data_IF_203347640573
#
_entry.id   IF_203347640573
#
_cell.length_a   1.000
_cell.length_b   1.000
_cell.length_c   1.000
_cell.angle_alpha   90.00
_cell.angle_beta   90.00
_cell.angle_gamma   90.00
#
_symmetry.space_group_name_H-M   'P 1'
#
loop_
_entity.id
_entity.type
_entity.pdbx_description
1 polymer ?
#
# COMPACT_ATOMS: atom_id res chain seq x y z
N UNK A 1 -21.29 -12.27 -28.52
CA UNK A 1 -21.42 -10.97 -27.55
C UNK A 1 -19.48 -11.09 -27.41
N UNK A 2 -19.46 -9.58 -26.85
CA UNK A 2 -18.47 -8.53 -27.31
C UNK A 2 -17.01 -8.81 -27.05
N UNK A 3 -16.65 -8.36 -28.21
CA UNK A 3 -15.13 -8.25 -27.93
C UNK A 3 -14.61 -6.55 -27.75
N UNK A 4 -13.35 -6.49 -27.46
CA UNK A 4 -11.88 -5.57 -27.56
C UNK A 4 -12.29 -4.00 -27.18
N UNK A 5 -11.74 -3.43 -26.14
CA UNK A 5 -10.91 -2.30 -25.90
C UNK A 5 -11.04 -0.58 -26.21
N UNK A 6 -10.60 0.45 -25.17
CA UNK A 6 -9.21 1.03 -25.53
C UNK A 6 -9.81 2.59 -25.27
N UNK A 7 -9.11 3.18 -25.01
CA UNK A 7 -8.51 4.96 -25.26
C UNK A 7 -9.67 5.88 -24.70
N UNK A 8 -9.64 7.03 -24.31
CA UNK A 8 -8.24 7.95 -24.30
C UNK A 8 -8.58 9.23 -23.14
N UNK A 9 -7.97 9.82 -22.29
CA UNK A 9 -7.06 11.01 -22.58
C UNK A 9 -7.81 12.15 -23.05
N UNK A 10 -8.05 13.15 -22.12
CA UNK A 10 -7.87 14.72 -22.47
C UNK A 10 -9.02 15.30 -21.56
N UNK A 11 -7.85 16.40 -20.81
CA UNK A 11 -7.87 17.32 -19.63
C UNK A 11 -8.07 18.11 -20.68
N UNK A 12 -9.36 19.08 -20.99
CA UNK A 12 -9.51 20.53 -21.12
C UNK A 12 -9.53 21.69 -20.68
N UNK A 13 -8.41 22.52 -20.47
CA UNK A 13 -8.01 23.53 -20.04
C UNK A 13 -8.75 24.94 -21.43
N UNK A 14 -9.88 24.99 -20.94
CA UNK A 14 -10.71 26.00 -21.49
C UNK A 14 -9.91 27.67 -21.09
N UNK A 15 -9.52 28.04 -22.36
CA UNK A 15 -9.58 29.96 -22.45
C UNK A 15 -10.26 30.83 -21.89
N UNK A 16 -10.46 31.66 -20.95
CA UNK A 16 -11.88 32.34 -21.54
C UNK A 16 -11.15 34.17 -20.89
N UNK A 17 -11.15 34.77 -21.75
CA UNK A 17 -11.02 36.51 -22.31
C UNK A 17 -10.82 37.35 -20.95
N UNK A 18 -10.38 38.59 -21.56
CA UNK A 18 -10.00 39.93 -21.46
C UNK A 18 -11.19 40.70 -20.61
N UNK A 19 -10.66 41.21 -20.71
CA UNK A 19 -11.06 42.90 -20.26
C UNK A 19 -9.48 44.42 -20.05
N UNK A 20 -10.17 44.91 -21.28
CA UNK A 20 -9.61 46.34 -21.20
C UNK A 20 -10.06 47.93 -20.54
N UNK A 21 -9.51 48.24 -19.92
CA UNK A 21 -9.84 49.54 -19.49
C UNK A 21 -8.39 50.31 -19.71
N UNK A 22 -8.93 51.57 -20.99
CA UNK A 22 -8.27 52.77 -21.07
C UNK A 22 -8.29 53.39 -20.00
N UNK A 23 -6.75 54.37 -20.09
CA UNK A 23 -7.06 56.13 -19.50
C UNK A 23 -5.61 56.69 -20.13
N UNK A 24 -6.31 57.76 -21.28
CA UNK A 24 -5.66 58.43 -21.84
C UNK A 24 -4.65 59.14 -21.47
N UNK A 25 -3.63 59.21 -22.45
CA UNK A 25 -2.46 60.61 -21.99
C UNK A 25 -1.73 60.70 -23.31
N UNK A 26 -1.90 62.03 -24.10
CA UNK A 26 -1.34 62.03 -25.37
C UNK A 26 -0.20 62.71 -25.02
N UNK A 27 1.04 62.36 -25.28
CA UNK A 27 2.58 63.29 -25.29
C UNK A 27 2.78 63.24 -26.73
N UNK A 28 3.28 64.54 -27.16
CA UNK A 28 3.62 64.71 -28.43
C UNK A 28 5.66 64.62 -28.15
N UNK A 29 5.71 63.33 -29.18
CA UNK A 29 7.06 63.56 -29.30
C UNK A 29 7.69 63.63 -30.71
N UNK A 30 8.19 64.77 -31.26
CA UNK A 30 9.05 65.22 -32.59
C UNK A 30 10.39 64.34 -33.07
N UNK A 31 10.12 63.67 -33.46
CA UNK A 31 11.18 63.59 -34.36
C UNK A 31 12.86 62.57 -33.81
N UNK A 32 12.64 61.49 -34.14
CA UNK A 32 14.02 60.73 -33.44
C UNK A 32 14.09 59.58 -34.25
N UNK A 33 13.73 59.14 -35.61
CA UNK A 33 13.50 57.87 -36.69
C UNK A 33 14.82 56.89 -36.67
N UNK A 34 15.86 58.13 -36.77
CA UNK A 34 17.56 57.48 -37.22
C UNK A 34 18.48 56.51 -35.83
N UNK A 35 18.09 56.88 -34.43
CA UNK A 35 18.39 56.19 -33.54
C UNK A 35 17.63 54.18 -33.30
N UNK A 36 16.61 54.12 -33.77
CA UNK A 36 15.60 53.18 -33.20
C UNK A 36 16.01 51.57 -34.42
N UNK A 37 17.47 52.06 -35.33
CA UNK A 37 17.56 51.09 -35.93
C UNK A 37 18.74 50.27 -35.13
N UNK A 38 19.92 50.97 -34.39
CA UNK A 38 20.82 50.50 -33.66
C UNK A 38 20.46 49.80 -31.97
N UNK A 39 19.04 50.32 -31.50
CA UNK A 39 18.84 49.80 -30.19
C UNK A 39 17.69 48.46 -30.58
N UNK A 40 17.46 49.09 -31.80
CA UNK A 40 16.70 47.00 -31.92
C UNK A 40 17.14 46.01 -32.68
N UNK A 41 18.38 46.02 -33.19
CA UNK A 41 19.28 45.46 -33.67
C UNK A 41 19.77 44.46 -32.25
N UNK A 42 20.29 45.73 -31.44
CA UNK A 42 20.94 45.19 -29.91
C UNK A 42 20.19 44.13 -29.04
N UNK A 43 18.81 44.76 -29.16
CA UNK A 43 18.02 44.35 -28.47
C UNK A 43 17.30 43.10 -28.79
N UNK A 44 17.33 42.53 -30.33
CA UNK A 44 17.17 41.13 -30.92
C UNK A 44 18.06 40.03 -30.40
N UNK A 45 19.33 40.67 -31.10
CA UNK A 45 20.74 40.04 -30.34
C UNK A 45 20.59 39.49 -28.81
N UNK A 46 20.09 40.29 -27.86
CA UNK A 46 20.10 40.23 -26.54
C UNK A 46 18.94 38.91 -26.47
N UNK A 47 17.94 39.21 -26.71
CA UNK A 47 16.74 38.40 -26.92
C UNK A 47 16.92 36.95 -27.12
N UNK A 48 17.91 36.88 -28.25
CA UNK A 48 17.82 35.70 -28.64
C UNK A 48 18.52 34.61 -27.81
N UNK A 49 20.03 35.36 -27.29
CA UNK A 49 20.93 34.73 -26.28
C UNK A 49 20.13 35.04 -25.16
N UNK A 50 19.42 34.97 -24.78
CA UNK A 50 18.74 34.91 -23.34
C UNK A 50 17.55 34.13 -23.63
N UNK A 51 16.60 33.94 -24.75
CA UNK A 51 15.91 32.51 -24.89
C UNK A 51 16.54 31.29 -24.91
N UNK A 52 17.95 31.41 -25.83
CA UNK A 52 18.49 30.14 -25.97
C UNK A 52 19.21 29.52 -24.80
N UNK A 53 19.47 30.80 -23.36
CA UNK A 53 19.80 30.28 -21.91
C UNK A 53 19.24 30.07 -21.24
N UNK A 54 17.55 30.30 -21.24
CA UNK A 54 16.52 30.08 -20.92
C UNK A 54 16.47 28.81 -21.01
N UNK A 55 16.04 27.62 -22.52
CA UNK A 55 15.80 27.18 -22.44
C UNK A 55 16.54 25.89 -22.27
N UNK A 56 18.11 26.04 -22.35
CA UNK A 56 18.94 24.94 -21.90
C UNK A 56 19.23 25.15 -20.28
N UNK A 57 18.87 26.17 -19.63
CA UNK A 57 18.40 26.29 -17.46
C UNK A 57 17.06 25.33 -17.81
N UNK A 58 16.04 25.61 -18.37
CA UNK A 58 14.61 25.16 -18.61
C UNK A 58 15.15 23.15 -18.52
N UNK A 59 15.33 22.67 -19.55
CA UNK A 59 16.05 21.67 -20.25
C UNK A 59 17.03 20.94 -18.95
N UNK A 60 17.78 21.44 -18.73
CA UNK A 60 18.79 20.79 -17.40
C UNK A 60 17.95 20.76 -16.32
N UNK A 61 17.40 21.87 -15.55
CA UNK A 61 16.59 22.02 -14.33
C UNK A 61 15.57 20.59 -14.57
N UNK A 62 14.82 20.53 -16.07
CA UNK A 62 13.67 19.14 -16.14
C UNK A 62 14.21 17.71 -16.14
N UNK A 63 15.30 18.05 -16.65
CA UNK A 63 16.24 16.68 -16.85
C UNK A 63 16.64 16.03 -15.19
N UNK A 64 17.29 17.19 -14.49
CA UNK A 64 17.83 17.20 -13.14
C UNK A 64 16.70 17.20 -12.04
N UNK A 65 15.82 17.49 -12.40
CA UNK A 65 14.45 17.09 -11.56
C UNK A 65 13.37 15.83 -11.60
N UNK A 66 13.67 15.34 -12.99
CA UNK A 66 12.89 13.97 -13.54
C UNK A 66 13.53 12.91 -12.53
N UNK A 67 14.88 12.82 -13.07
CA UNK A 67 16.15 11.94 -12.47
C UNK A 67 16.08 12.04 -11.17
N UNK A 68 16.11 13.33 -10.21
CA UNK A 68 15.88 13.44 -9.23
C UNK A 68 14.52 12.54 -8.30
N UNK A 69 13.69 12.66 -9.26
CA UNK A 69 12.27 12.43 -8.54
C UNK A 69 11.96 10.72 -9.07
N UNK A 70 12.64 9.94 -9.62
CA UNK A 70 13.06 8.51 -10.00
C UNK A 70 13.61 8.17 -9.02
N UNK A 71 14.86 8.74 -8.62
CA UNK A 71 15.40 8.17 -7.51
C UNK A 71 14.91 8.64 -5.91
N UNK A 72 14.24 9.41 -5.71
CA UNK A 72 13.57 9.32 -4.68
C UNK A 72 12.45 8.42 -4.72
N UNK A 73 11.86 8.21 -5.52
CA UNK A 73 10.59 7.06 -5.45
C UNK A 73 10.91 5.69 -5.16
N UNK A 74 12.50 5.32 -5.87
CA UNK A 74 12.84 4.30 -5.70
C UNK A 74 13.75 3.83 -4.49
N UNK A 75 14.08 4.62 -3.66
CA UNK A 75 14.38 4.30 -2.60
C UNK A 75 13.19 4.51 -1.83
N UNK A 76 12.29 5.35 -2.01
CA UNK A 76 11.14 5.38 -1.09
C UNK A 76 10.33 3.72 -1.04
N UNK A 77 10.33 2.85 -2.59
CA UNK A 77 10.01 1.86 -2.79
C UNK A 77 10.51 0.68 -1.92
N UNK A 78 11.85 0.91 -2.04
CA UNK A 78 12.09 0.01 -1.46
C UNK A 78 12.37 -0.40 0.00
N UNK A 79 12.19 1.16 0.81
CA UNK A 79 11.98 1.10 2.11
C UNK A 79 10.65 0.94 2.50
N UNK A 80 9.63 0.89 1.49
CA UNK A 80 8.44 0.61 1.81
C UNK A 80 8.58 -1.12 1.76
N UNK A 81 9.10 -1.57 0.61
CA UNK A 81 8.74 -3.36 0.73
C UNK A 81 9.61 -4.12 1.98
N UNK A 82 10.58 -3.50 2.00
CA UNK A 82 11.51 -3.76 3.57
C UNK A 82 10.52 -4.07 4.77
N UNK A 83 10.13 -2.57 4.86
CA UNK A 83 9.40 -2.46 6.02
C UNK A 83 8.04 -3.16 6.02
N UNK A 84 6.94 -3.62 5.03
CA UNK A 84 6.39 -4.48 4.51
C UNK A 84 6.31 -5.88 5.03
N UNK A 85 8.25 -6.70 4.66
CA UNK A 85 8.37 -7.80 4.79
C UNK A 85 9.31 -7.49 6.34
N UNK A 86 9.66 -6.95 6.84
CA UNK A 86 9.62 -6.60 8.57
C UNK A 86 8.41 -7.27 9.29
N UNK A 87 7.32 -6.24 9.10
CA UNK A 87 5.65 -6.51 9.23
C UNK A 87 4.97 -8.06 9.52
N UNK A 88 5.21 -8.52 8.05
CA UNK A 88 4.62 -9.90 8.27
C UNK A 88 5.43 -10.89 8.63
N UNK A 89 6.76 -10.71 8.72
CA UNK A 89 7.24 -11.59 9.63
C UNK A 89 7.14 -11.30 10.72
N UNK A 90 6.92 -10.35 11.60
CA UNK A 90 6.93 -10.36 13.22
C UNK A 90 5.20 -11.41 13.31
N UNK A 91 4.62 -10.60 12.40
CA UNK A 91 3.15 -11.26 12.51
C UNK A 91 3.31 -12.88 12.13
N UNK A 92 3.89 -13.14 11.24
CA UNK A 92 3.74 -14.81 11.46
C UNK A 92 4.54 -15.51 12.73
N UNK A 93 5.53 -14.51 13.46
CA UNK A 93 5.92 -15.53 14.19
C UNK A 93 5.08 -15.00 15.54
N UNK A 94 4.43 -13.70 15.55
CA UNK A 94 3.47 -13.61 16.57
C UNK A 94 2.30 -14.61 16.75
N UNK A 95 1.77 -14.86 15.35
CA UNK A 95 0.75 -16.16 15.67
C UNK A 95 1.20 -17.42 15.56
N UNK A 96 2.61 -17.72 15.61
CA UNK A 96 3.25 -19.07 16.03
C UNK A 96 3.52 -19.21 17.38
N UNK A 97 3.65 -18.15 18.63
CA UNK A 97 3.71 -18.25 19.15
C UNK A 97 2.55 -17.80 20.32
N UNK A 98 1.13 -17.95 19.61
CA UNK A 98 -0.30 -18.04 19.98
C UNK A 98 -0.77 -19.33 19.98
N UNK A 99 -0.47 -20.21 18.51
CA UNK A 99 -0.47 -21.29 18.23
C UNK A 99 0.42 -22.26 19.18
N UNK A 100 1.37 -22.29 19.56
CA UNK A 100 2.26 -22.61 20.82
C UNK A 100 1.49 -22.77 22.36
N UNK A 101 1.10 -21.17 22.71
CA UNK A 101 0.30 -21.31 23.78
C UNK A 101 -0.88 -22.29 23.60
N UNK A 102 -1.64 -21.97 22.57
CA UNK A 102 -2.94 -23.02 21.79
C UNK A 102 -2.80 -24.25 22.61
N UNK A 103 -1.58 -25.22 21.79
CA UNK A 103 -1.07 -26.14 22.31
C UNK A 103 -0.85 -26.53 23.77
N UNK A 104 -0.41 -25.90 24.50
CA UNK A 104 -0.26 -26.20 25.52
C UNK A 104 -1.53 -25.76 26.22
N UNK A 105 -2.48 -25.31 26.28
CA UNK A 105 -4.08 -25.46 26.68
C UNK A 105 -4.67 -25.93 25.82
N UNK A 106 -4.43 -26.80 24.86
CA UNK A 106 -5.22 -27.74 24.55
C UNK A 106 -4.63 -29.21 25.12
N UNK A 107 -3.35 -29.47 25.50
CA UNK A 107 -2.87 -30.11 26.52
C UNK A 107 -3.35 -30.41 28.11
N UNK A 108 -3.33 -29.29 28.15
CA UNK A 108 -4.26 -29.15 29.62
C UNK A 108 -5.91 -29.86 29.80
N UNK A 109 -6.60 -29.01 28.98
CA UNK A 109 -7.70 -29.44 28.67
C UNK A 109 -8.14 -30.64 28.83
N UNK A 110 -7.16 -31.61 27.80
CA UNK A 110 -7.35 -33.05 27.42
C UNK A 110 -6.72 -33.12 28.77
N UNK A 111 -5.84 -33.35 29.73
CA UNK A 111 -4.79 -34.14 30.91
C UNK A 111 -6.56 -33.59 32.10
N UNK A 112 -7.47 -32.42 31.83
CA UNK A 112 -8.32 -32.49 32.77
C UNK A 112 -10.16 -33.35 31.97
N UNK A 113 -9.77 -34.04 31.44
CA UNK A 113 -10.97 -34.74 30.74
C UNK A 113 -12.05 -33.96 29.69
N UNK A 114 -11.56 -32.59 29.33
CA UNK A 114 -11.92 -32.06 28.73
C UNK A 114 -12.19 -32.20 27.14
N UNK A 115 -13.39 -31.99 26.23
CA UNK A 115 -13.04 -31.92 24.99
C UNK A 115 -12.44 -31.40 24.04
N UNK A 116 -11.67 -31.29 23.35
CA UNK A 116 -10.61 -30.79 22.54
C UNK A 116 -10.42 -30.96 21.17
N UNK A 117 -11.21 -31.41 20.30
CA UNK A 117 -11.34 -32.21 19.30
C UNK A 117 -11.45 -30.73 18.32
N UNK A 118 -12.59 -29.98 18.38
CA UNK A 118 -12.76 -28.87 17.56
C UNK A 118 -11.66 -27.49 17.80
N UNK A 119 -11.09 -27.27 19.15
CA UNK A 119 -9.75 -26.44 18.92
C UNK A 119 -8.77 -27.30 18.25
N UNK A 120 -8.41 -28.27 18.37
CA UNK A 120 -7.21 -29.24 17.47
C UNK A 120 -7.51 -29.18 16.07
N UNK A 121 -8.65 -28.91 15.15
CA UNK A 121 -9.34 -29.11 14.00
C UNK A 121 -9.05 -27.24 13.78
N UNK A 122 -9.50 -26.58 14.17
CA UNK A 122 -9.17 -25.25 13.85
C UNK A 122 -7.36 -25.15 14.20
N UNK A 123 -6.52 -25.58 15.09
CA UNK A 123 -5.56 -25.43 15.26
C UNK A 123 -4.76 -25.75 14.44
N UNK A 124 -4.96 -26.75 13.86
CA UNK A 124 -4.39 -27.08 12.19
C UNK A 124 -4.55 -26.51 11.00
N UNK A 125 -5.71 -26.19 11.04
CA UNK A 125 -6.40 -25.09 9.60
C UNK A 125 -5.17 -23.89 9.99
N UNK A 126 -5.11 -23.21 11.29
CA UNK A 126 -4.64 -22.10 11.81
C UNK A 126 -2.72 -22.28 11.20
N UNK A 127 -2.24 -23.85 11.02
CA UNK A 127 -1.18 -23.86 11.08
C UNK A 127 -0.86 -24.19 9.63
N UNK A 128 -1.71 -24.66 8.44
CA UNK A 128 -1.61 -24.72 7.28
C UNK A 128 -1.45 -23.17 6.81
N UNK A 129 -2.56 -22.14 7.33
CA UNK A 129 -2.25 -20.93 6.62
C UNK A 129 -0.93 -20.15 7.55
N UNK A 130 -0.35 -20.59 8.55
CA UNK A 130 0.80 -20.26 8.54
C UNK A 130 2.22 -20.57 7.61
N UNK A 131 2.01 -21.99 7.33
CA UNK A 131 3.29 -22.51 6.52
C UNK A 131 2.60 -22.48 4.96
N UNK A 132 1.27 -21.68 4.56
CA UNK A 132 1.09 -21.04 3.31
C UNK A 132 1.70 -19.39 3.41
N UNK A 133 1.55 -18.80 4.29
CA UNK A 133 2.19 -17.24 4.91
C UNK A 133 3.54 -17.52 4.52
N UNK A 134 4.21 -18.70 4.77
CA UNK A 134 5.93 -18.31 5.27
C UNK A 134 6.45 -18.87 3.59
N UNK A 135 6.01 -19.72 2.74
CA UNK A 135 6.26 -20.09 1.81
C UNK A 135 6.51 -19.09 1.02
N UNK A 136 5.01 -18.37 0.91
CA UNK A 136 4.23 -17.05 0.04
C UNK A 136 5.63 -15.62 0.89
N UNK A 137 6.34 -15.56 1.85
CA UNK A 137 7.52 -14.62 2.46
C UNK A 137 8.40 -14.97 1.69
N UNK A 138 9.09 -16.51 1.47
CA UNK A 138 9.83 -16.62 0.68
C UNK A 138 10.27 -16.17 -0.73
N UNK A 139 8.89 -16.47 -1.44
CA UNK A 139 8.89 -15.71 -2.37
C UNK A 139 8.77 -14.43 -2.45
N UNK A 140 8.17 -13.22 -1.47
CA UNK A 140 8.11 -11.55 -1.39
C UNK A 140 9.87 -11.65 -1.15
N UNK A 141 10.02 -12.26 -0.48
CA UNK A 141 12.23 -12.12 -0.24
C UNK A 141 12.78 -12.13 -1.41
N UNK A 142 12.04 -13.12 -2.59
CA UNK A 142 13.16 -13.30 -3.14
C UNK A 142 13.05 -12.11 -4.47
N UNK A 143 11.72 -11.48 -4.95
CA UNK A 143 11.59 -10.56 -5.67
C UNK A 143 12.45 -9.04 -5.26
N UNK A 144 13.75 -9.48 -6.39
CA UNK A 144 14.31 -7.89 -6.95
C UNK A 144 13.79 -6.40 -7.30
N UNK A 145 13.88 -5.56 -6.18
CA UNK A 145 13.33 -4.50 -6.69
C UNK A 145 14.44 -3.80 -7.22
N UNK A 146 15.44 -3.83 -7.52
CA UNK A 146 16.47 -3.06 -8.54
C UNK A 146 16.65 -3.18 -9.89
N UNK A 147 16.77 -2.03 -10.68
CA UNK A 147 16.83 -2.04 -11.92
C UNK A 147 15.30 -1.83 -12.66
N UNK A 148 15.44 -1.49 -14.07
CA UNK A 148 14.59 -0.74 -14.83
C UNK A 148 13.20 -1.25 -14.86
N UNK A 149 12.94 -2.53 -14.58
CA UNK A 149 11.73 -3.44 -14.29
C UNK A 149 10.88 -2.95 -12.64
N UNK A 150 11.45 -1.60 -12.05
CA UNK A 150 11.03 -1.82 -11.15
C UNK A 150 9.07 -1.33 -10.82
N UNK A 151 8.39 -1.03 -11.82
CA UNK A 151 7.27 -1.20 -11.69
C UNK A 151 6.28 -2.50 -11.93
N UNK A 152 7.16 -3.23 -12.69
CA UNK A 152 6.49 -4.57 -12.66
C UNK A 152 7.09 -5.23 -11.57
N UNK A 153 8.27 -5.57 -11.16
CA UNK A 153 8.48 -6.14 -9.61
C UNK A 153 7.60 -5.83 -8.50
N UNK A 154 7.44 -4.18 -8.41
CA UNK A 154 6.55 -3.82 -7.34
C UNK A 154 4.77 -4.38 -7.34
N UNK A 155 4.42 -4.53 -8.56
CA UNK A 155 3.27 -5.23 -8.53
C UNK A 155 3.45 -6.63 -7.93
N UNK A 156 4.70 -7.04 -8.41
CA UNK A 156 4.45 -8.69 -7.99
C UNK A 156 4.83 -8.48 -6.06
N UNK A 157 5.10 -8.15 -5.68
CA UNK A 157 5.98 -7.49 -4.00
C UNK A 157 4.28 -7.05 -3.78
N UNK A 158 3.57 -6.74 -4.25
CA UNK A 158 2.10 -6.33 -4.02
C UNK A 158 1.06 -7.22 -3.52
N UNK A 159 1.32 -8.00 -4.89
CA UNK A 159 0.06 -9.41 -4.95
C UNK A 159 0.74 -10.13 -3.99
N UNK A 160 2.16 -10.10 -3.77
CA UNK A 160 2.55 -11.93 -2.78
C UNK A 160 2.34 -11.31 -1.05
N UNK A 161 2.25 -9.45 -1.39
CA UNK A 161 1.88 -9.01 -0.15
C UNK A 161 0.74 -9.54 0.33
N UNK A 162 -0.50 -9.39 -0.14
CA UNK A 162 -1.99 -9.33 -0.48
C UNK A 162 -2.15 -10.94 -0.01
N UNK A 163 -1.39 -11.70 -0.71
CA UNK A 163 -2.02 -13.06 -0.69
C UNK A 163 -1.36 -13.71 0.95
N UNK A 164 -0.23 -13.01 1.49
CA UNK A 164 0.59 -13.24 2.47
C UNK A 164 -0.94 -12.96 3.41
N UNK A 165 -0.89 -11.55 3.33
CA UNK A 165 -2.33 -10.97 4.25
C UNK A 165 -3.36 -11.58 4.61
N UNK A 166 -3.95 -12.21 3.43
CA UNK A 166 -5.17 -13.01 3.80
C UNK A 166 -4.52 -14.43 4.38
N UNK A 167 -3.45 -15.12 4.00
CA UNK A 167 -2.89 -16.02 5.08
C UNK A 167 -3.25 -16.24 6.53
N UNK A 168 -2.37 -14.48 6.26
CA UNK A 168 -2.29 -13.59 8.30
C UNK A 168 -3.53 -14.01 8.18
N UNK A 169 -5.01 -13.46 8.19
CA UNK A 169 -6.26 -13.23 8.17
C UNK A 169 -6.79 -14.46 8.65
N UNK A 170 -6.40 -15.75 7.83
CA UNK A 170 -7.42 -16.81 8.13
C UNK A 170 -6.55 -17.53 8.63
N UNK A 171 -5.25 -17.73 9.01
CA UNK A 171 -4.79 -18.11 10.29
C UNK A 171 -5.08 -17.39 11.88
N UNK A 172 -5.22 -16.32 11.84
CA UNK A 172 -5.56 -15.24 12.90
C UNK A 172 -7.03 -15.84 13.49
N UNK A 173 -8.14 -16.24 12.40
CA UNK A 173 -9.70 -16.25 12.33
C UNK A 173 -9.76 -17.85 13.02
N UNK A 174 -8.73 -18.37 12.16
CA UNK A 174 -8.46 -20.10 12.72
C UNK A 174 -8.15 -20.32 14.42
N UNK A 175 -7.38 -19.40 14.59
CA UNK A 175 -6.19 -19.44 16.04
C UNK A 175 -7.59 -18.80 16.91
N UNK A 176 -8.47 -17.75 16.33
CA UNK A 176 -10.00 -16.91 17.36
C UNK A 176 -11.12 -18.14 17.45
N UNK A 177 -11.73 -18.88 16.73
CA UNK A 177 -12.05 -20.15 17.02
C UNK A 177 -11.36 -20.88 17.58
N UNK A 178 -10.65 -21.63 17.59
CA UNK A 178 -9.81 -22.44 18.20
C UNK A 178 -9.43 -22.12 19.57
N UNK A 179 -9.41 -20.92 19.74
CA UNK A 179 -9.47 -20.15 21.65
C UNK A 179 -10.88 -20.06 22.08
N UNK A 180 -12.15 -20.30 21.17
CA UNK A 180 -13.36 -20.10 21.39
C UNK A 180 -14.09 -21.07 21.66
N UNK A 181 -13.40 -22.67 21.31
CA UNK A 181 -13.44 -23.82 21.50
C UNK A 181 -13.20 -24.13 22.59
N UNK A 182 -11.73 -23.81 23.05
CA UNK A 182 -11.50 -24.50 24.59
C UNK A 182 -12.34 -23.11 25.41
N UNK A 183 -13.06 -22.41 25.65
CA UNK A 183 -13.82 -21.78 26.72
C UNK A 183 -14.67 -22.38 27.29
N UNK A 184 -14.23 -22.77 28.43
CA UNK A 184 -14.79 -23.83 29.92
C UNK A 184 -16.58 -22.66 29.73
N UNK A 185 -17.33 -23.10 30.00
CA UNK A 185 -18.83 -22.39 30.26
C UNK A 185 -19.66 -22.10 29.01
N UNK A 186 -18.76 -22.09 27.86
CA UNK A 186 -20.17 -22.10 26.52
C UNK A 186 -19.64 -23.57 25.71
N UNK A 187 -20.35 -24.12 26.27
CA UNK A 187 -20.97 -25.76 26.09
C UNK A 187 -22.53 -24.66 26.00
N UNK A 188 -23.77 -24.51 25.15
CA UNK A 188 -25.12 -25.00 25.27
C UNK A 188 -25.56 -25.88 26.01
N UNK A 189 -25.25 -25.77 27.41
CA UNK A 189 -26.28 -26.95 28.31
C UNK A 189 -27.90 -26.11 28.49
N UNK A 190 -27.75 -26.55 27.17
CA UNK A 190 -29.55 -26.98 26.97
C UNK A 190 -29.33 -29.07 27.74
N UNK A 191 -29.92 -28.86 28.84
CA UNK A 191 -30.30 -29.86 30.06
C UNK A 191 -29.04 -30.61 30.94
N UNK A 192 -29.08 -29.40 31.63
CA UNK A 192 -28.50 -30.37 33.29
C UNK A 192 -29.17 -29.58 34.24
N UNK A 193 -30.71 -29.04 34.63
CA UNK A 193 -30.80 -28.90 35.95
C UNK A 193 -30.99 -30.51 36.83
N UNK A 194 -30.07 -29.96 37.42
CA UNK A 194 -29.72 -30.70 38.65
C UNK A 194 -31.06 -30.45 39.82
N UNK A 195 -32.46 -31.55 39.67
CA UNK A 195 -33.41 -30.97 40.25
C UNK A 195 -33.27 -32.18 41.47
N UNK A 196 -33.03 -31.61 42.93
CA UNK A 196 -32.49 -31.91 43.79
C UNK A 196 -34.37 -32.19 43.99
N UNK A 197 -34.64 -33.65 44.51
CA UNK A 197 -35.56 -34.31 45.00
C UNK A 197 -35.60 -33.95 46.68
N UNK A 198 -36.26 -33.26 47.32
CA UNK A 198 -36.39 -33.55 48.51
C UNK A 198 -37.64 -34.22 49.36
N UNK A 199 -36.99 -35.48 49.13
CA UNK A 199 -37.65 -36.83 49.99
C UNK A 199 -37.80 -36.22 51.44
N UNK A 200 -39.05 -35.85 51.76
CA UNK A 200 -39.33 -35.79 53.60
C UNK A 200 -40.04 -37.26 54.05
N UNK A 201 -39.28 -37.82 54.76
CA UNK A 201 -40.19 -38.84 55.20
C UNK A 201 -40.93 -38.77 56.69
N UNK A 202 -41.80 -39.08 57.20
CA UNK A 202 -42.22 -39.18 58.18
C UNK A 202 -43.19 -38.04 58.86
#
# INVERSE_FOLDING_TARGET
MTPIKNTLFSLAIVSLALAATASANEIQVRGNDDRLGEIRGTVQVKLGDRDDRNDDRSASSTASSTEKRMEKQDKLSRRMVEHAGKILLATIERLEKIATRLDSRIAKVKTAGGSTVASEGFLAEARVHLSEAKAEMAAFSSIDISGSKLSENLAKVRSAASTIKEHLRLAHQALAKATAALKPGRSTNEGHATSTATSTHQ
#
